data_IF_601715435117
#
_entry.id   IF_601715435117
#
_cell.length_a   1.000
_cell.length_b   1.000
_cell.length_c   1.000
_cell.angle_alpha   90.00
_cell.angle_beta   90.00
_cell.angle_gamma   90.00
#
_symmetry.space_group_name_H-M   'P 1'
#
loop_
_entity.id
_entity.type
_entity.pdbx_description
1 polymer ?
#
# COMPACT_ATOMS: atom_id res chain seq x y z
N UNK A 1 -36.83 15.09 5.63
CA UNK A 1 -36.50 15.44 7.60
C UNK A 1 -34.85 14.78 6.84
N UNK A 2 -34.27 15.85 7.10
CA UNK A 2 -32.66 15.76 6.89
C UNK A 2 -32.34 14.86 7.71
N UNK A 3 -31.18 13.90 7.95
CA UNK A 3 -30.46 13.15 9.10
C UNK A 3 -29.45 14.52 9.04
N UNK A 4 -29.11 14.98 10.36
CA UNK A 4 -27.77 15.67 10.26
C UNK A 4 -26.19 15.15 10.12
N UNK A 5 -25.84 14.98 9.49
CA UNK A 5 -24.04 14.44 8.94
C UNK A 5 -22.90 14.37 9.96
N UNK A 6 -23.46 13.62 10.91
CA UNK A 6 -22.03 13.00 11.51
C UNK A 6 -20.62 13.82 11.39
N UNK A 7 -20.42 13.92 13.08
CA UNK A 7 -19.39 14.45 13.10
C UNK A 7 -18.49 13.65 14.44
N UNK A 8 -17.50 12.75 13.59
CA UNK A 8 -16.44 12.08 14.36
C UNK A 8 -15.21 11.93 13.68
N UNK A 9 -14.32 11.26 14.57
CA UNK A 9 -12.57 11.40 14.33
C UNK A 9 -12.42 12.08 13.14
N UNK A 10 -11.12 12.72 13.80
CA UNK A 10 -9.97 13.10 12.32
C UNK A 10 -10.59 14.71 12.14
N UNK A 11 -9.82 14.88 10.79
CA UNK A 11 -10.27 17.05 10.89
C UNK A 11 -11.24 17.39 10.37
N UNK A 12 -12.21 16.00 9.77
CA UNK A 12 -13.93 16.81 9.88
C UNK A 12 -14.73 17.66 10.57
N UNK A 13 -14.26 17.46 12.24
CA UNK A 13 -14.91 18.45 12.94
C UNK A 13 -15.07 19.84 12.74
N UNK A 14 -14.51 20.04 11.89
CA UNK A 14 -14.78 21.43 11.42
C UNK A 14 -15.75 21.79 11.01
N UNK A 15 -16.85 21.01 10.66
CA UNK A 15 -18.22 21.93 10.00
C UNK A 15 -19.66 21.57 11.20
N UNK A 16 -19.68 21.12 12.09
CA UNK A 16 -20.37 21.48 13.33
C UNK A 16 -19.55 21.26 14.80
N UNK A 17 -19.27 22.45 15.09
CA UNK A 17 -18.70 22.46 16.55
C UNK A 17 -20.01 22.13 17.57
N UNK A 18 -19.95 20.84 18.15
CA UNK A 18 -21.06 20.10 19.20
C UNK A 18 -21.92 19.34 18.94
N UNK A 19 -21.21 18.74 17.40
CA UNK A 19 -22.10 17.45 16.96
C UNK A 19 -21.11 16.17 17.52
N UNK A 20 -21.58 15.33 18.50
CA UNK A 20 -20.70 13.96 19.01
C UNK A 20 -21.75 12.98 18.26
N UNK A 21 -20.77 12.49 17.63
CA UNK A 21 -21.04 10.84 16.95
C UNK A 21 -21.02 9.25 18.49
N UNK A 22 -22.28 9.38 18.37
CA UNK A 22 -22.08 8.14 19.13
C UNK A 22 -21.14 6.85 18.78
N UNK A 23 -20.58 6.57 19.90
CA UNK A 23 -19.71 5.54 20.20
C UNK A 23 -19.90 4.68 19.20
N UNK A 24 -20.93 3.98 19.67
CA UNK A 24 -21.48 2.57 18.61
C UNK A 24 -21.09 2.95 17.45
N UNK A 25 -21.72 4.07 17.20
CA UNK A 25 -21.08 4.62 15.46
C UNK A 25 -20.17 4.48 14.84
N UNK A 26 -19.54 5.42 15.53
CA UNK A 26 -17.85 5.13 15.43
C UNK A 26 -17.42 3.99 15.02
N UNK A 27 -17.22 3.25 16.06
CA UNK A 27 -17.15 1.60 16.39
C UNK A 27 -17.43 0.71 14.17
N UNK A 28 -18.71 1.00 14.25
CA UNK A 28 -19.64 0.36 12.76
C UNK A 28 -18.70 1.39 11.96
N UNK A 29 -18.72 2.37 11.60
CA UNK A 29 -17.86 3.24 10.58
C UNK A 29 -15.99 2.50 11.03
N UNK A 30 -15.71 2.56 11.71
CA UNK A 30 -14.62 2.31 11.77
C UNK A 30 -14.32 0.60 11.75
N UNK A 31 -15.44 -0.53 11.62
CA UNK A 31 -15.08 -1.92 11.59
C UNK A 31 -15.48 -2.14 9.96
N UNK A 32 -16.76 -1.11 9.79
CA UNK A 32 -16.81 -1.13 8.00
C UNK A 32 -15.22 -0.81 7.19
N UNK A 33 -14.70 0.50 7.33
CA UNK A 33 -14.10 0.99 6.46
C UNK A 33 -12.11 -0.57 7.02
N UNK A 34 -12.43 -0.83 7.85
CA UNK A 34 -11.14 -1.55 8.08
C UNK A 34 -11.45 -2.91 7.17
N UNK A 35 -12.86 -3.63 7.26
CA UNK A 35 -13.13 -4.36 6.63
C UNK A 35 -12.94 -4.45 4.88
N UNK A 36 -13.84 -2.93 4.36
CA UNK A 36 -13.42 -3.25 3.09
C UNK A 36 -11.82 -2.87 2.48
N UNK A 37 -10.87 -2.40 3.54
CA UNK A 37 -9.60 -2.46 3.34
C UNK A 37 -9.07 -4.23 2.97
N UNK A 38 -9.87 -5.07 3.99
CA UNK A 38 -9.54 -6.15 3.47
C UNK A 38 -10.18 -7.11 2.36
N UNK A 39 -11.05 -6.54 1.81
CA UNK A 39 -11.97 -7.31 0.96
C UNK A 39 -11.55 -6.11 -0.54
N UNK A 40 -10.87 -5.50 -0.41
CA UNK A 40 -10.10 -5.16 -1.85
C UNK A 40 -8.86 -5.54 -2.14
N UNK A 41 -8.09 -5.79 -1.19
CA UNK A 41 -7.33 -7.10 -1.47
C UNK A 41 -7.04 -8.06 -1.89
N UNK A 42 -8.49 -8.98 -1.03
CA UNK A 42 -8.75 -9.69 -1.91
C UNK A 42 -9.84 -9.84 -3.41
N UNK A 43 -9.72 -9.02 -3.72
CA UNK A 43 -10.82 -8.67 -4.98
C UNK A 43 -9.42 -8.15 -5.68
N UNK A 44 -8.65 -7.33 -5.06
CA UNK A 44 -6.91 -7.27 -5.64
C UNK A 44 -6.67 -8.54 -6.48
N UNK A 45 -6.22 -9.74 -5.08
CA UNK A 45 -5.49 -11.01 -5.54
C UNK A 45 -6.45 -11.88 -6.54
N UNK A 46 -7.90 -11.80 -6.68
CA UNK A 46 -8.28 -12.46 -7.34
C UNK A 46 -8.47 -11.97 -8.93
N UNK A 47 -8.17 -10.53 -8.88
CA UNK A 47 -8.16 -9.82 -9.99
C UNK A 47 -6.94 -10.49 -10.79
N UNK A 48 -5.41 -10.50 -10.20
CA UNK A 48 -4.02 -10.64 -10.35
C UNK A 48 -4.24 -12.20 -10.70
N UNK A 49 -4.63 -12.70 -10.02
CA UNK A 49 -4.82 -14.60 -10.68
C UNK A 49 -5.62 -14.46 -12.00
N UNK A 50 -6.54 -13.88 -12.11
CA UNK A 50 -7.31 -13.85 -13.41
C UNK A 50 -6.62 -13.38 -14.64
N UNK A 51 -5.95 -12.00 -14.20
CA UNK A 51 -5.19 -11.43 -15.33
C UNK A 51 -3.86 -11.59 -15.73
N UNK A 52 -3.67 -12.94 -16.83
CA UNK A 52 -2.63 -13.56 -17.18
C UNK A 52 -1.58 -12.00 -17.76
N UNK A 53 -0.17 -12.25 -17.44
CA UNK A 53 0.43 -11.17 -18.17
C UNK A 53 0.49 -11.42 -19.88
N UNK A 54 0.31 -10.48 -20.75
CA UNK A 54 -0.15 -10.18 -21.91
C UNK A 54 1.40 -9.98 -22.60
N UNK A 55 1.74 -10.82 -23.67
CA UNK A 55 2.74 -10.37 -24.78
C UNK A 55 2.88 -8.83 -25.46
N UNK A 56 3.76 -8.45 -25.57
CA UNK A 56 4.04 -6.45 -25.49
C UNK A 56 3.95 -5.95 -24.57
N UNK A 57 3.14 -5.83 -23.44
CA UNK A 57 2.71 -5.57 -22.17
C UNK A 57 3.75 -5.41 -21.39
N UNK A 58 4.46 -3.92 -21.01
CA UNK A 58 5.14 -4.28 -20.14
C UNK A 58 5.16 -5.14 -18.68
N UNK A 59 5.72 -5.73 -17.95
CA UNK A 59 5.15 -6.88 -16.73
C UNK A 59 4.79 -5.98 -15.55
N UNK A 60 4.12 -5.01 -15.54
CA UNK A 60 4.09 -3.99 -14.53
C UNK A 60 3.49 -5.63 -13.19
N UNK A 61 4.21 -5.39 -12.42
CA UNK A 61 3.71 -5.67 -10.66
C UNK A 61 2.97 -5.28 -10.04
N UNK A 62 2.01 -5.48 -9.77
CA UNK A 62 0.76 -4.56 -9.20
C UNK A 62 1.06 -4.54 -7.63
N UNK A 63 1.57 -5.80 -6.91
CA UNK A 63 1.63 -6.03 -5.38
C UNK A 63 3.50 -6.68 -5.63
N UNK A 64 4.21 -6.19 -4.77
CA UNK A 64 5.65 -6.51 -4.18
C UNK A 64 6.21 -6.30 -2.96
N UNK A 65 7.17 -7.43 -2.48
CA UNK A 65 7.24 -7.12 -0.80
C UNK A 65 8.84 -6.16 -1.24
N UNK A 66 8.92 -5.23 -0.45
CA UNK A 66 9.98 -3.97 -0.15
C UNK A 66 11.02 -5.13 -0.11
N UNK A 67 12.19 -4.98 -0.84
CA UNK A 67 13.57 -5.44 -0.06
C UNK A 67 14.08 -4.62 1.51
N UNK A 68 14.65 -5.51 2.11
CA UNK A 68 15.10 -4.68 3.60
C UNK A 68 16.02 -3.34 3.35
N UNK A 69 16.60 -3.18 1.99
CA UNK A 69 17.54 -2.05 1.94
C UNK A 69 16.20 -0.62 1.19
N UNK A 70 15.53 -1.00 0.95
CA UNK A 70 14.46 -0.51 0.52
C UNK A 70 13.37 0.08 1.39
N UNK A 71 13.28 -0.68 2.59
CA UNK A 71 12.60 -0.65 4.15
C UNK A 71 13.66 0.53 4.93
N UNK A 72 15.15 0.07 4.66
CA UNK A 72 15.61 0.71 5.44
C UNK A 72 16.09 2.62 4.99
N UNK A 73 15.71 2.54 3.81
CA UNK A 73 16.07 4.08 2.90
C UNK A 73 14.62 4.56 3.01
N UNK A 74 13.60 3.89 3.08
CA UNK A 74 12.11 4.32 3.62
C UNK A 74 12.17 4.81 5.13
N UNK A 75 12.75 4.05 5.96
CA UNK A 75 12.63 4.38 7.46
C UNK A 75 14.05 5.32 7.38
N UNK A 76 14.74 5.44 7.08
CA UNK A 76 16.22 6.48 7.24
C UNK A 76 15.89 7.77 6.78
N UNK A 77 15.31 7.82 4.83
CA UNK A 77 15.35 8.85 4.33
C UNK A 77 14.32 9.30 3.94
N UNK A 78 13.14 8.93 4.41
CA UNK A 78 11.40 8.52 3.75
C UNK A 78 11.37 8.69 1.75
N UNK A 79 12.53 7.90 1.30
CA UNK A 79 12.58 7.67 -0.06
C UNK A 79 12.19 6.57 -0.69
N UNK A 80 11.36 6.10 -1.91
CA UNK A 80 11.63 5.42 -2.55
C UNK A 80 11.85 5.15 -4.09
N UNK A 81 12.50 4.77 -4.98
CA UNK A 81 13.43 4.68 -5.93
C UNK A 81 12.79 3.77 -7.22
N UNK A 82 11.52 3.32 -6.34
CA UNK A 82 10.70 2.66 -7.56
C UNK A 82 9.27 3.63 -8.24
N UNK A 83 9.28 3.91 -9.47
CA UNK A 83 8.63 5.05 -10.12
C UNK A 83 7.65 4.31 -10.30
N UNK A 84 7.30 3.25 -9.84
CA UNK A 84 5.80 2.33 -10.03
C UNK A 84 4.93 2.21 -8.42
N UNK A 85 5.91 2.80 -7.67
CA UNK A 85 5.17 2.61 -6.54
C UNK A 85 4.28 3.73 -6.02
N UNK A 86 3.01 3.35 -5.71
CA UNK A 86 1.77 4.08 -5.36
C UNK A 86 1.46 4.43 -3.57
N UNK A 87 1.34 3.28 -3.14
CA UNK A 87 1.42 3.18 -1.61
C UNK A 87 2.53 1.99 -1.20
N UNK A 88 2.87 2.29 0.16
CA UNK A 88 3.39 1.47 0.71
C UNK A 88 2.53 1.45 1.61
N UNK A 89 2.65 -0.12 2.45
CA UNK A 89 1.60 -0.64 3.34
C UNK A 89 2.66 -1.54 4.44
N UNK A 90 2.80 -0.93 5.76
CA UNK A 90 3.42 -1.43 6.82
C UNK A 90 2.82 -2.69 7.39
N UNK A 91 2.71 -4.01 7.38
CA UNK A 91 1.88 -4.93 8.13
C UNK A 91 2.18 -5.90 8.79
N UNK A 92 2.84 -5.60 10.11
CA UNK A 92 3.43 -6.77 10.69
C UNK A 92 2.61 -8.40 10.90
N UNK A 93 3.19 -9.39 11.51
CA UNK A 93 2.20 -10.64 11.64
C UNK A 93 2.23 -10.22 12.93
N UNK A 94 0.82 -11.08 13.49
CA UNK A 94 0.24 -10.53 14.47
C UNK A 94 1.15 -11.18 15.78
N UNK A 95 2.05 -11.84 15.69
CA UNK A 95 2.58 -12.81 16.57
C UNK A 95 3.76 -11.08 17.24
N UNK A 96 4.13 -10.84 16.26
CA UNK A 96 5.40 -9.74 16.32
C UNK A 96 4.96 -8.64 17.41
N UNK A 97 6.15 -8.46 18.28
CA UNK A 97 5.46 -7.63 19.27
C UNK A 97 5.52 -6.08 18.52
N UNK A 98 4.15 -5.61 18.82
CA UNK A 98 4.23 -3.92 18.07
C UNK A 98 4.87 -2.81 19.04
N UNK A 99 6.36 -2.93 18.19
CA UNK A 99 6.92 -1.83 18.87
C UNK A 99 6.31 -0.22 19.03
N UNK A 100 5.37 -0.25 19.85
CA UNK A 100 4.61 0.77 20.00
C UNK A 100 5.39 2.42 19.81
N UNK A 101 6.82 2.44 20.39
CA UNK A 101 7.79 3.43 19.44
C UNK A 101 7.74 3.45 18.44
N UNK A 102 7.01 2.74 16.98
CA UNK A 102 6.45 3.41 15.74
C UNK A 102 5.72 4.44 15.58
N UNK A 103 4.83 5.05 16.63
CA UNK A 103 3.94 5.86 16.35
C UNK A 103 3.66 7.02 16.18
N UNK A 104 5.21 7.55 16.49
CA UNK A 104 5.55 9.22 15.27
C UNK A 104 5.74 8.70 13.81
N UNK A 105 5.72 7.39 13.44
CA UNK A 105 5.92 7.64 11.90
C UNK A 105 4.80 7.68 10.84
N UNK A 106 3.70 7.93 11.42
CA UNK A 106 2.24 7.76 11.13
C UNK A 106 2.31 9.09 9.93
N UNK A 107 3.11 10.04 9.78
CA UNK A 107 2.82 10.89 8.80
C UNK A 107 4.55 11.05 7.90
N UNK A 108 4.49 9.92 7.47
CA UNK A 108 5.66 10.25 6.47
C UNK A 108 4.53 9.92 5.27
N UNK A 109 5.19 10.50 4.95
CA UNK A 109 4.73 10.91 3.02
C UNK A 109 6.32 10.50 2.19
N UNK A 110 6.68 9.36 1.61
CA UNK A 110 7.47 9.54 0.76
C UNK A 110 7.78 10.05 -0.09
N UNK A 111 8.94 10.48 -0.88
CA UNK A 111 9.39 10.88 -1.73
C UNK A 111 9.89 10.25 -2.95
N UNK A 112 9.79 9.98 -4.16
CA UNK A 112 10.28 9.32 -5.37
C UNK A 112 11.46 9.91 -5.50
N UNK A 113 12.66 9.21 -5.37
CA UNK A 113 13.64 9.77 -5.57
C UNK A 113 14.02 9.33 -7.02
N UNK A 114 15.02 10.87 -7.29
CA UNK A 114 14.98 10.80 -9.17
C UNK A 114 16.12 10.75 -9.40
N UNK A 115 16.85 9.73 -8.39
CA UNK A 115 18.46 9.83 -8.99
C UNK A 115 19.11 8.62 -9.67
N UNK A 116 18.37 9.08 -10.83
CA UNK A 116 19.60 8.53 -12.13
C UNK A 116 20.42 9.01 -12.68
N UNK A 117 21.59 8.44 -11.70
CA UNK A 117 23.17 9.26 -11.98
C UNK A 117 23.65 9.21 -13.28
N UNK A 118 22.61 8.67 -14.35
CA UNK A 118 22.59 8.50 -15.99
C UNK A 118 22.38 9.62 -16.74
N UNK A 119 21.61 10.94 -16.10
CA UNK A 119 20.96 11.77 -17.04
C UNK A 119 21.95 12.82 -17.24
N UNK A 120 22.12 13.44 -18.46
CA UNK A 120 23.10 14.64 -18.67
C UNK A 120 21.97 16.06 -18.24
N UNK A 121 22.60 16.54 -17.02
CA UNK A 121 21.87 17.91 -16.09
C UNK A 121 20.16 17.55 -16.53
N UNK A 122 19.23 17.10 -15.53
CA UNK A 122 17.85 17.47 -15.96
C UNK A 122 17.95 18.64 -15.20
N UNK A 123 16.83 19.97 -16.24
CA UNK A 123 16.68 20.88 -15.75
C UNK A 123 15.34 20.96 -14.73
N UNK A 124 15.31 21.35 -13.81
CA UNK A 124 14.71 21.31 -12.59
C UNK A 124 13.09 21.12 -12.88
N UNK A 125 12.37 20.27 -12.47
CA UNK A 125 10.98 20.28 -13.23
C UNK A 125 10.19 21.37 -11.87
N UNK A 126 9.56 22.55 -12.38
CA UNK A 126 9.07 23.23 -11.38
C UNK A 126 7.32 22.43 -10.34
N UNK A 127 7.23 21.39 -10.90
CA UNK A 127 6.43 20.43 -10.27
C UNK A 127 6.48 19.63 -9.22
N UNK A 128 5.81 19.60 -8.43
CA UNK A 128 6.16 18.75 -6.56
C UNK A 128 6.47 17.82 -7.35
N UNK A 129 7.52 17.07 -6.34
CA UNK A 129 7.88 15.58 -6.43
C UNK A 129 6.54 15.19 -5.96
N UNK A 130 6.10 14.06 -6.45
CA UNK A 130 4.86 13.34 -6.43
C UNK A 130 5.21 12.40 -4.98
N UNK A 131 4.40 12.42 -3.64
CA UNK A 131 4.35 12.08 -2.75
C UNK A 131 3.60 10.73 -2.42
N UNK A 132 4.42 9.52 -1.95
CA UNK A 132 3.92 8.35 -1.94
C UNK A 132 3.15 8.19 -0.30
N UNK A 133 2.19 7.66 0.34
CA UNK A 133 1.64 7.38 1.05
C UNK A 133 1.89 6.49 2.04
N UNK A 134 3.13 5.94 3.10
CA UNK A 134 3.16 5.17 3.69
C UNK A 134 1.94 4.81 4.96
N UNK A 135 1.34 3.69 5.04
CA UNK A 135 0.19 2.84 5.65
C UNK A 135 1.12 2.38 6.61
N UNK A 136 0.80 2.50 8.06
CA UNK A 136 1.43 1.40 9.08
C UNK A 136 0.19 0.68 10.05
N UNK A 137 -0.36 -0.09 9.03
CA UNK A 137 -1.74 -0.83 9.69
C UNK A 137 -1.62 -0.95 10.88
N UNK A 138 -1.13 -1.42 11.59
CA UNK A 138 -1.21 -1.44 13.27
C UNK A 138 -2.30 -0.01 13.78
N UNK A 139 -1.71 1.36 12.76
CA UNK A 139 -2.21 2.81 13.62
C UNK A 139 -3.08 2.45 13.65
N UNK A 140 -4.28 1.81 12.13
CA UNK A 140 -5.71 2.43 12.12
C UNK A 140 -6.27 0.95 11.76
N UNK A 141 -5.79 -0.49 11.99
CA UNK A 141 -6.16 -1.97 11.87
C UNK A 141 -6.32 -1.97 13.24
N UNK A 142 -6.61 -1.69 14.55
CA UNK A 142 -6.89 -2.60 15.77
C UNK A 142 -7.22 -4.13 15.79
N UNK A 143 -8.44 -4.57 14.81
CA UNK A 143 -9.12 -5.89 14.64
C UNK A 143 -7.67 -7.16 14.12
N UNK A 144 -7.15 -7.94 14.83
CA UNK A 144 -6.36 -8.84 14.62
C UNK A 144 -6.29 -9.83 13.98
N UNK A 145 -7.81 -10.13 13.37
CA UNK A 145 -8.65 -10.96 12.18
C UNK A 145 -8.56 -10.07 11.36
N UNK A 146 -8.89 -8.65 10.80
CA UNK A 146 -8.71 -7.75 10.16
C UNK A 146 -7.18 -7.52 8.91
N UNK A 147 -6.40 -7.59 10.39
CA UNK A 147 -5.08 -7.62 10.18
C UNK A 147 -4.38 -8.83 9.46
N UNK A 148 -4.85 -10.02 9.94
CA UNK A 148 -4.26 -11.16 9.56
C UNK A 148 -5.33 -11.65 7.82
N UNK A 149 -6.65 -11.07 7.80
CA UNK A 149 -7.13 -11.39 6.89
C UNK A 149 -6.28 -10.23 5.46
N UNK A 150 -6.33 -9.23 5.90
CA UNK A 150 -5.59 -8.36 5.31
C UNK A 150 -3.98 -8.50 4.47
N UNK A 151 -3.48 -9.61 5.40
CA UNK A 151 -2.40 -10.24 5.15
C UNK A 151 -2.24 -11.28 4.34
N UNK A 152 -2.73 -12.18 4.75
CA UNK A 152 -3.22 -13.14 3.80
C UNK A 152 -4.13 -12.98 2.34
N UNK A 153 -4.79 -11.93 2.76
CA UNK A 153 -5.34 -11.23 0.72
C UNK A 153 -4.04 -10.54 -0.07
N UNK A 154 -2.84 -10.20 0.53
CA UNK A 154 -1.25 -9.55 0.09
C UNK A 154 -0.75 -10.81 0.04
N UNK A 155 -0.93 -11.57 0.75
CA UNK A 155 0.26 -12.94 0.01
C UNK A 155 -0.43 -13.34 -0.98
N UNK A 156 -1.83 -13.60 -0.79
CA UNK A 156 -2.08 -14.57 -2.34
C UNK A 156 -2.18 -13.58 -3.69
N UNK A 157 -2.51 -12.57 -3.22
CA UNK A 157 -1.89 -11.50 -4.19
C UNK A 157 -0.44 -11.47 -5.00
N UNK A 158 0.79 -11.67 -4.03
CA UNK A 158 2.36 -11.73 -4.29
C UNK A 158 2.41 -13.36 -5.09
N UNK A 159 1.78 -14.41 -4.42
CA UNK A 159 1.86 -15.87 -5.13
C UNK A 159 1.06 -15.50 -6.58
N UNK A 160 -0.06 -15.08 -6.81
CA UNK A 160 -0.56 -14.74 -7.89
C UNK A 160 0.36 -14.27 -8.87
N UNK A 161 0.99 -12.91 -8.67
CA UNK A 161 1.77 -12.37 -9.50
C UNK A 161 3.11 -13.21 -9.79
N UNK A 162 3.97 -14.12 -8.75
CA UNK A 162 4.70 -14.91 -8.77
C UNK A 162 4.77 -16.13 -9.79
N UNK A 163 3.21 -16.48 -9.58
CA UNK A 163 2.72 -17.72 -10.40
C UNK A 163 2.22 -16.87 -11.84
N UNK A 164 2.33 -15.73 -12.36
CA UNK A 164 1.95 -15.17 -13.46
C UNK A 164 3.11 -14.86 -14.09
N UNK A 165 3.96 -14.45 -13.44
CA UNK A 165 5.77 -13.92 -13.78
C UNK A 165 6.39 -15.34 -14.18
N UNK A 166 6.29 -16.65 -13.40
CA UNK A 166 6.45 -17.72 -13.45
C UNK A 166 5.54 -18.29 -15.39
N UNK A 167 4.66 -18.38 -15.38
CA UNK A 167 3.86 -18.58 -16.30
C UNK A 167 4.41 -17.95 -17.65
N UNK A 168 5.12 -16.44 -17.42
CA UNK A 168 5.44 -15.25 -18.71
C UNK A 168 6.49 -15.77 -18.71
N UNK A 169 7.66 -16.53 -18.34
CA UNK A 169 9.07 -16.45 -18.41
C UNK A 169 9.60 -17.67 -19.51
N UNK A 170 8.54 -18.17 -19.72
CA UNK A 170 7.99 -19.09 -21.13
C UNK A 170 8.07 -17.97 -22.07
N UNK A 171 7.82 -17.15 -22.47
CA UNK A 171 7.26 -16.54 -23.63
C UNK A 171 7.85 -15.14 -23.25
N UNK A 172 8.53 -14.46 -22.62
CA UNK A 172 8.73 -13.13 -22.76
C UNK A 172 10.48 -13.30 -22.12
N UNK A 173 11.19 -13.09 -23.24
CA UNK A 173 12.73 -12.77 -22.55
C UNK A 173 13.36 -12.18 -21.49
N UNK A 174 12.59 -11.31 -22.10
CA UNK A 174 13.13 -10.03 -20.90
C UNK A 174 12.78 -10.57 -19.54
N UNK A 175 11.43 -11.24 -18.68
CA UNK A 175 11.67 -11.76 -17.92
C UNK A 175 13.09 -12.62 -17.28
N UNK A 176 13.95 -13.42 -18.23
CA UNK A 176 14.40 -14.28 -17.99
C UNK A 176 15.87 -13.62 -17.17
N UNK A 177 16.06 -11.85 -17.81
CA UNK A 177 17.04 -11.56 -17.03
C UNK A 177 16.61 -10.88 -15.58
N UNK A 178 15.63 -11.16 -15.31
CA UNK A 178 15.35 -11.09 -13.90
C UNK A 178 15.67 -12.92 -12.91
N UNK A 179 15.52 -13.27 -13.19
CA UNK A 179 16.31 -15.12 -12.59
C UNK A 179 17.59 -14.93 -12.79
N UNK A 180 18.00 -14.30 -13.20
CA UNK A 180 19.47 -14.18 -13.00
C UNK A 180 20.27 -12.91 -12.09
N UNK A 181 19.16 -12.05 -11.56
CA UNK A 181 19.60 -11.41 -10.10
C UNK A 181 19.79 -12.41 -9.54
N UNK A 182 20.89 -12.09 -8.26
CA UNK A 182 21.10 -12.11 -7.22
C UNK A 182 19.81 -12.25 -6.03
N UNK A 183 19.71 -13.29 -5.35
CA UNK A 183 19.25 -13.03 -4.01
C UNK A 183 19.05 -11.94 -3.15
N UNK A 184 18.25 -10.91 -3.13
CA UNK A 184 18.20 -9.87 -2.17
C UNK A 184 16.72 -10.11 -1.38
N UNK A 185 17.70 -10.06 -0.16
CA UNK A 185 16.36 -10.33 1.46
C UNK A 185 15.44 -8.98 1.59
N UNK A 186 14.20 -9.81 1.39
CA UNK A 186 12.75 -9.10 1.06
C UNK A 186 12.32 -9.02 2.77
N UNK A 187 11.43 -7.76 3.17
CA UNK A 187 11.06 -7.35 4.16
C UNK A 187 10.25 -8.33 4.12
N UNK A 188 10.00 -8.72 5.59
CA UNK A 188 8.76 -9.97 5.42
C UNK A 188 7.48 -8.84 5.89
N UNK A 189 7.45 -7.87 6.29
CA UNK A 189 5.87 -6.72 7.16
C UNK A 189 6.02 -6.01 5.86
N UNK A 190 6.49 -5.47 5.08
CA UNK A 190 6.68 -4.21 4.09
C UNK A 190 5.93 -4.26 2.32
N UNK A 191 4.71 -4.24 1.93
CA UNK A 191 4.37 -4.12 0.40
C UNK A 191 4.29 -2.72 -0.01
N UNK A 192 4.84 -2.87 -1.15
CA UNK A 192 4.33 -2.04 -2.35
C UNK A 192 3.10 -2.32 -3.47
N UNK A 193 1.98 -1.60 -3.38
CA UNK A 193 1.21 -1.43 -3.98
C UNK A 193 1.91 -0.23 -5.60
N UNK A 194 2.34 -1.07 -6.24
CA UNK A 194 2.61 -0.20 -7.72
C UNK A 194 1.34 -0.38 -8.71
N UNK A 195 1.30 1.10 -9.92
CA UNK A 195 0.30 1.20 -10.67
C UNK A 195 0.87 -0.65 -11.85
N UNK A 196 0.03 -0.68 -11.98
CA UNK A 196 -0.17 -2.37 -12.98
C UNK A 196 -0.94 -1.77 -13.75
N UNK A 197 -0.94 -1.99 -15.16
CA UNK A 197 -2.19 -1.93 -16.36
C UNK A 197 -2.99 -3.34 -16.47
N UNK A 198 -2.17 -4.49 -15.26
CA UNK A 198 -2.92 -6.13 -14.95
C UNK A 198 -4.31 -5.77 -14.24
N UNK A 199 -4.05 -5.26 -12.95
CA UNK A 199 -5.04 -5.02 -11.74
C UNK A 199 -4.58 -3.75 -11.41
N UNK A 200 -5.68 -2.86 -11.29
CA UNK A 200 -5.87 -1.59 -10.31
C UNK A 200 -5.66 -1.92 -8.99
N UNK A 201 -4.51 -1.14 -8.40
CA UNK A 201 -4.49 -1.15 -7.11
C UNK A 201 -5.57 0.29 -6.41
N UNK A 202 -5.69 1.10 -7.47
CA UNK A 202 -6.19 1.89 -7.02
C UNK A 202 -7.70 2.10 -5.93
N UNK A 203 -8.63 0.86 -6.05
CA UNK A 203 -9.38 0.57 -4.37
C UNK A 203 -8.89 0.58 -3.28
N UNK A 204 -8.40 -0.78 -3.45
CA UNK A 204 -7.24 -0.94 -2.11
C UNK A 204 -6.82 0.96 -1.33
N UNK A 205 -6.05 1.13 -2.70
CA UNK A 205 -5.36 2.58 -1.93
C UNK A 205 -6.56 3.42 -1.45
N UNK A 206 -7.58 3.85 -2.01
CA UNK A 206 -8.75 4.50 -1.48
C UNK A 206 -9.25 4.09 -0.75
N UNK A 207 -9.33 2.63 -0.09
CA UNK A 207 -10.42 2.22 1.01
C UNK A 207 -9.26 2.00 2.25
N UNK A 208 -7.79 2.59 2.32
CA UNK A 208 -6.80 2.70 3.41
C UNK A 208 -6.83 3.76 3.11
N UNK A 209 -7.24 4.85 2.11
CA UNK A 209 -7.21 6.51 2.74
C UNK A 209 -8.26 7.20 3.53
N UNK A 210 -9.05 6.36 3.11
CA UNK A 210 -10.35 6.69 3.62
C UNK A 210 -10.45 6.06 5.46
N UNK A 211 -10.09 4.93 5.47
CA UNK A 211 -9.73 4.39 6.96
C UNK A 211 -8.60 5.98 7.61
N UNK A 212 -7.52 6.15 6.78
CA UNK A 212 -6.71 6.88 7.80
C UNK A 212 -7.48 8.28 7.71
N UNK A 213 -8.02 8.84 6.61
CA UNK A 213 -8.93 10.22 7.02
C UNK A 213 -9.75 10.00 8.46
N UNK A 214 -10.45 8.97 8.09
CA UNK A 214 -11.55 8.78 9.51
C UNK A 214 -10.70 8.68 10.91
N UNK A 215 -9.56 8.03 10.82
CA UNK A 215 -8.82 8.18 12.23
C UNK A 215 -8.35 9.04 12.46
N UNK A 216 -8.00 10.14 11.20
CA UNK A 216 -7.69 11.50 11.38
C UNK A 216 -5.62 11.37 11.87
N UNK A 217 -5.81 10.54 10.92
CA UNK A 217 -3.94 10.48 10.56
C UNK A 217 -3.40 11.05 9.53
#
# INVERSE_FOLDING_TARGET
MALPLLSGKGRHRGLFSGAETHSLLEDQITAGLQARCAEEAELLAARIRSSPIRQGTSPGIAVRRLTVFEYEAITRDAEIYDSNVSVVLVLPKPEDPLDLGTTEKTKMLLYRSTDSEHSPAPKPSKLPKPRIPLFFAPNFVNDSSIRARLRTALNQALDAERSALQKARSHIPELQTFADQPYVPKASTTYALCASRRADVVPLAIALWRLKMWEGL
#
